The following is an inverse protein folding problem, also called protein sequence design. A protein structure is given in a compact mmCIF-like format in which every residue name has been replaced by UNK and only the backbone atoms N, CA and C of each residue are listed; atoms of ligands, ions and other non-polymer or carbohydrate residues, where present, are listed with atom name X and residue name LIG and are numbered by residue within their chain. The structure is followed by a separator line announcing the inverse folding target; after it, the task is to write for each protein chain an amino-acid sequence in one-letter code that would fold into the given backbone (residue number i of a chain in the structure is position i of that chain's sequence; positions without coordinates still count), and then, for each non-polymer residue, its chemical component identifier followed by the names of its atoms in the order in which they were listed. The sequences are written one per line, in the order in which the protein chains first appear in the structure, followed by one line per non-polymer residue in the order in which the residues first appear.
data_IF_244735623340
#
_entry.id   IF_244735623340
#
_cell.length_a   1.000
_cell.length_b   1.000
_cell.length_c   1.000
_cell.angle_alpha   90.00
_cell.angle_beta   90.00
_cell.angle_gamma   90.00
#
_symmetry.space_group_name_H-M   'P 1'
#
loop_
_entity.id
_entity.type
_entity.pdbx_description
1 polymer ?
#
# COMPACT_ATOMS: atom_id res chain seq x y z
N UNK A 1 -7.59 13.25 -6.50
CA UNK A 1 -6.38 11.75 -6.21
C UNK A 1 -5.43 12.44 -5.76
N UNK A 2 -5.77 12.28 -4.15
CA UNK A 2 -4.57 12.52 -3.06
C UNK A 2 -5.29 11.48 -1.90
N UNK A 3 -4.58 11.23 -0.84
CA UNK A 3 -4.46 10.21 0.31
C UNK A 3 -3.52 10.36 0.97
N UNK A 4 -4.10 10.70 2.36
CA UNK A 4 -2.96 10.20 2.86
C UNK A 4 -2.22 8.99 3.53
N UNK A 5 -1.34 9.23 3.51
CA UNK A 5 -0.31 7.20 3.85
C UNK A 5 -1.42 6.83 5.11
N UNK A 6 -1.93 7.44 6.23
CA UNK A 6 -2.41 7.05 7.28
C UNK A 6 -3.78 6.27 7.06
N UNK A 7 -4.54 6.99 6.10
CA UNK A 7 -6.03 7.20 5.78
C UNK A 7 -6.00 5.41 4.47
N UNK A 8 -5.03 5.28 3.67
CA UNK A 8 -4.25 4.63 3.25
C UNK A 8 -4.11 3.11 3.74
N UNK A 9 -3.64 2.91 4.67
CA UNK A 9 -2.95 2.04 5.25
C UNK A 9 -4.63 1.33 6.45
N UNK A 10 -5.20 2.52 7.17
CA UNK A 10 -6.18 2.10 7.21
C UNK A 10 -7.34 1.46 6.86
N UNK A 11 -7.39 1.67 5.26
CA UNK A 11 -8.14 1.19 4.49
C UNK A 11 -7.56 -0.26 4.35
N UNK A 12 -6.49 -0.49 3.81
CA UNK A 12 -5.68 -1.37 3.51
C UNK A 12 -6.08 -2.48 5.05
N UNK A 13 -5.63 -1.72 6.04
CA UNK A 13 -6.17 -3.11 7.46
C UNK A 13 -7.47 -3.14 7.34
N UNK A 14 -8.70 -2.63 7.21
CA UNK A 14 -9.90 -3.29 7.17
C UNK A 14 -10.01 -4.64 5.66
N UNK A 15 -9.11 -3.87 4.64
CA UNK A 15 -9.43 -4.51 3.56
C UNK A 15 -8.72 -6.33 4.18
N UNK A 16 -8.19 -6.38 4.79
CA UNK A 16 -7.05 -7.33 5.25
C UNK A 16 -7.60 -8.21 6.40
N UNK A 17 -8.29 -7.44 6.72
CA UNK A 17 -9.33 -8.29 8.33
C UNK A 17 -10.31 -8.87 7.98
N UNK A 18 -11.03 -8.36 6.67
CA UNK A 18 -11.77 -8.63 5.73
C UNK A 18 -11.69 -9.60 5.00
N UNK A 19 -10.39 -10.17 4.63
CA UNK A 19 -10.29 -10.75 3.38
C UNK A 19 -9.63 -12.39 4.38
N UNK A 20 -9.26 -12.31 5.33
CA UNK A 20 -8.59 -12.90 6.58
C UNK A 20 -8.90 -13.64 7.08
N UNK A 21 -10.18 -12.63 7.11
CA UNK A 21 -11.73 -13.34 8.69
C UNK A 21 -11.05 -13.21 10.36
N UNK A 22 -10.44 -12.08 10.27
CA UNK A 22 -10.18 -11.67 10.92
C UNK A 22 -10.78 -10.85 11.83
N UNK A 23 -11.05 -10.34 12.97
CA UNK A 23 -11.60 -9.40 13.69
C UNK A 23 -11.26 -7.88 13.26
N UNK A 24 -12.41 -6.97 13.52
CA UNK A 24 -12.27 -5.92 12.63
C UNK A 24 -11.10 -5.31 13.98
N UNK A 25 -10.27 -4.32 13.04
CA UNK A 25 -9.26 -3.59 13.70
C UNK A 25 -8.32 -4.22 14.19
N UNK A 26 -7.61 -5.85 14.01
CA UNK A 26 -6.85 -6.69 14.26
C UNK A 26 -5.61 -6.18 13.80
N UNK A 27 -5.64 -6.15 12.39
CA UNK A 27 -4.76 -5.15 11.51
C UNK A 27 -4.09 -4.14 11.69
N UNK A 28 -5.48 -3.12 12.22
CA UNK A 28 -5.00 -1.88 12.68
C UNK A 28 -4.34 -1.98 13.91
N UNK A 29 -4.32 -2.44 15.12
CA UNK A 29 -3.47 -3.01 16.14
C UNK A 29 -1.75 -3.16 15.84
N UNK A 30 -1.57 -3.54 14.47
CA UNK A 30 -0.24 -3.99 14.17
C UNK A 30 0.75 -2.43 13.16
N UNK A 31 0.25 -1.37 13.62
CA UNK A 31 0.65 -0.16 12.93
C UNK A 31 1.57 0.45 14.49
N UNK A 32 3.00 0.46 13.76
CA UNK A 32 3.87 1.51 14.32
C UNK A 32 4.74 2.59 13.87
N UNK A 33 4.31 3.21 14.35
CA UNK A 33 5.00 4.53 13.99
C UNK A 33 6.61 4.79 14.28
N UNK A 34 7.21 5.36 13.31
CA UNK A 34 8.14 5.08 13.30
C UNK A 34 8.66 6.46 12.94
N UNK A 35 10.59 6.99 13.48
CA UNK A 35 11.12 8.30 12.69
C UNK A 35 10.59 8.78 11.55
N UNK A 36 10.55 9.74 10.70
CA UNK A 36 10.24 10.12 9.73
C UNK A 36 11.45 10.19 8.78
N UNK A 37 11.23 9.98 7.42
CA UNK A 37 12.18 9.91 6.54
C UNK A 37 13.10 11.62 6.05
N UNK A 38 13.76 11.85 6.50
CA UNK A 38 14.68 12.68 6.36
C UNK A 38 14.12 13.55 4.59
N UNK A 39 13.83 14.44 4.68
CA UNK A 39 13.26 15.49 3.20
C UNK A 39 12.13 14.48 3.15
N UNK A 40 11.19 14.54 3.97
CA UNK A 40 10.06 13.84 3.03
C UNK A 40 8.90 14.94 2.33
N UNK A 41 8.86 14.88 1.18
CA UNK A 41 7.84 15.66 0.85
C UNK A 41 6.50 15.21 0.96
N UNK A 42 5.86 16.25 1.80
CA UNK A 42 4.22 15.57 2.64
C UNK A 42 2.81 15.63 1.38
N UNK A 43 2.97 15.54 0.30
CA UNK A 43 2.19 15.63 -0.81
C UNK A 43 2.61 15.57 -2.17
N UNK A 44 1.71 15.01 -2.86
CA UNK A 44 2.04 14.93 -4.34
C UNK A 44 0.60 14.91 -4.96
N UNK A 45 0.34 15.68 -5.80
CA UNK A 45 -1.07 15.79 -6.75
C UNK A 45 -0.40 15.67 -8.28
N UNK A 46 -1.31 15.16 -8.86
CA UNK A 46 -1.34 15.51 -10.32
C UNK A 46 -2.69 15.72 -10.89
N UNK A 47 -2.39 16.71 -11.92
CA UNK A 47 -3.73 16.80 -12.78
C UNK A 47 -3.57 16.41 -13.86
N UNK A 48 -4.14 15.07 -14.13
CA UNK A 48 -4.55 14.24 -15.89
C UNK A 48 -5.64 14.87 -16.81
N UNK A 49 -5.55 16.39 -16.15
CA UNK A 49 -6.53 16.93 -17.07
C UNK A 49 -6.33 17.05 -18.36
N UNK A 50 -4.92 17.36 -18.73
CA UNK A 50 -4.25 17.21 -20.42
C UNK A 50 -4.33 16.03 -21.17
N UNK A 51 -4.12 14.73 -20.47
CA UNK A 51 -4.46 13.55 -20.84
C UNK A 51 -5.97 13.21 -21.39
N UNK A 52 -6.50 13.39 -19.82
CA UNK A 52 -7.88 13.61 -20.35
C UNK A 52 -8.52 13.94 -21.44
N UNK A 53 -8.41 15.10 -21.61
CA UNK A 53 -8.91 16.69 -22.82
C UNK A 53 -8.21 15.79 -24.19
N UNK A 54 -7.14 15.63 -24.05
CA UNK A 54 -6.16 15.60 -25.67
C UNK A 54 -6.50 13.74 -25.87
N UNK A 55 -6.52 13.14 -25.11
CA UNK A 55 -6.76 11.67 -25.44
C UNK A 55 -7.65 10.95 -25.04
N UNK A 56 -8.81 11.61 -24.15
CA UNK A 56 -9.99 11.14 -24.23
C UNK A 56 -9.87 9.79 -22.73
N UNK A 57 -8.31 10.07 -22.40
CA UNK A 57 -8.05 8.94 -21.06
C UNK A 57 -8.69 9.23 -19.91
N UNK A 58 -9.47 8.41 -18.74
CA UNK A 58 -9.52 8.36 -17.62
C UNK A 58 -9.14 6.92 -17.29
N UNK A 59 -9.32 7.55 -15.34
CA UNK A 59 -9.02 5.87 -14.82
C UNK A 59 -9.62 4.96 -15.14
N UNK A 60 -9.68 3.42 -15.57
CA UNK A 60 -10.54 2.83 -15.45
C UNK A 60 -11.66 2.35 -13.98
N UNK A 61 -10.13 2.42 -12.91
CA UNK A 61 -10.56 1.87 -11.79
C UNK A 61 -11.08 3.30 -10.85
N UNK A 62 -11.55 3.23 -9.44
CA UNK A 62 -11.23 3.95 -8.25
C UNK A 62 -10.31 3.11 -7.19
N UNK A 63 -9.80 3.93 -6.66
CA UNK A 63 -8.61 3.69 -5.93
C UNK A 63 -8.84 2.47 -4.65
N UNK A 64 -10.01 2.28 -4.26
CA UNK A 64 -10.43 1.18 -3.21
C UNK A 64 -10.60 0.43 -3.79
N UNK A 65 -10.82 0.24 -5.00
CA UNK A 65 -10.91 -1.14 -6.21
C UNK A 65 -9.68 -1.72 -5.93
N UNK A 66 -8.92 -0.46 -7.01
CA UNK A 66 -7.66 -0.98 -7.29
C UNK A 66 -7.12 -2.14 -5.86
N UNK A 67 -6.97 -1.03 -4.81
CA UNK A 67 -6.19 -1.70 -3.73
C UNK A 67 -6.66 -3.07 -3.13
N UNK A 68 -7.82 -3.12 -3.18
CA UNK A 68 -9.01 -4.58 -3.08
C UNK A 68 -8.31 -5.53 -4.10
N UNK A 69 -8.26 -5.14 -5.19
CA UNK A 69 -7.69 -6.18 -5.91
C UNK A 69 -6.05 -6.54 -5.85
N UNK A 70 -5.59 -5.33 -5.31
CA UNK A 70 -4.01 -5.77 -5.29
C UNK A 70 -3.88 -6.75 -4.24
N UNK A 71 -4.45 -6.30 -3.06
CA UNK A 71 -4.42 -7.36 -2.14
C UNK A 71 -4.83 -8.87 -2.65
N UNK A 72 -5.83 -9.24 -3.16
CA UNK A 72 -6.09 -10.07 -3.26
C UNK A 72 -5.18 -10.88 -4.31
N UNK A 73 -4.36 -10.05 -4.72
CA UNK A 73 -3.13 -10.82 -5.84
C UNK A 73 -2.07 -11.15 -5.28
N UNK A 74 -2.04 -10.40 -3.89
CA UNK A 74 -0.81 -10.84 -2.79
C UNK A 74 -1.57 -11.96 -2.62
N UNK A 75 -2.34 -12.58 -1.75
CA UNK A 75 -3.02 -13.36 -1.66
C UNK A 75 -2.68 -14.56 -2.56
N UNK A 76 -2.98 -14.22 -3.31
CA UNK A 76 -3.10 -15.46 -4.71
C UNK A 76 -2.01 -15.80 -4.96
N UNK A 77 -0.33 -14.78 -5.36
CA UNK A 77 0.94 -15.57 -5.82
C UNK A 77 1.67 -15.54 -4.27
N UNK A 78 1.31 -16.34 -3.69
CA UNK A 78 2.26 -16.40 -2.40
C UNK A 78 3.82 -17.35 -2.52
N UNK A 79 4.05 -18.06 -4.07
CA UNK A 79 4.81 -18.75 -4.52
C UNK A 79 5.82 -17.56 -4.64
N UNK A 80 5.02 -16.18 -5.90
CA UNK A 80 5.98 -15.42 -6.04
C UNK A 80 6.32 -14.34 -4.98
N UNK A 81 5.48 -14.15 -4.06
CA UNK A 81 5.70 -13.58 -2.57
C UNK A 81 7.33 -14.26 -1.58
N UNK A 82 6.62 -14.85 -2.10
CA UNK A 82 8.20 -16.35 -0.89
C UNK A 82 9.84 -16.29 -2.08
N UNK A 83 9.65 -16.02 -3.46
CA UNK A 83 10.41 -15.49 -4.01
C UNK A 83 11.28 -14.13 -4.61
N UNK A 84 10.52 -13.58 -4.40
CA UNK A 84 10.69 -12.16 -4.13
C UNK A 84 10.82 -11.17 -2.74
N UNK A 85 10.66 -11.93 -2.07
CA UNK A 85 11.32 -11.83 -0.54
C UNK A 85 12.10 -12.29 0.81
N UNK A 86 13.41 -13.15 -0.31
CA UNK A 86 14.58 -14.11 -0.04
C UNK A 86 15.80 -13.21 0.32
N UNK A 87 16.18 -13.77 1.45
CA UNK A 87 17.77 -13.57 1.09
C UNK A 87 18.32 -11.86 1.11
N UNK A 88 18.51 -11.42 0.37
CA UNK A 88 18.94 -9.43 0.00
C UNK A 88 17.43 -9.01 0.68
N UNK A 89 16.68 -9.32 0.27
CA UNK A 89 15.39 -8.57 0.96
C UNK A 89 15.06 -8.86 2.48
N UNK A 90 15.66 -9.80 2.53
CA UNK A 90 15.59 -10.07 4.43
C UNK A 90 16.65 -9.42 4.70
N UNK A 91 18.18 -8.87 4.19
CA UNK A 91 19.00 -8.47 4.84
C UNK A 91 18.56 -6.31 4.94
N UNK A 92 18.33 -5.96 3.41
CA UNK A 92 17.79 -4.90 3.66
C UNK A 92 16.58 -4.22 4.58
N UNK A 93 15.90 -5.49 5.18
CA UNK A 93 14.73 -5.33 6.19
C UNK A 93 14.98 -5.49 7.18
N UNK A 94 16.11 -5.77 7.64
CA UNK A 94 16.94 -5.67 8.99
C UNK A 94 17.85 -4.28 9.00
N UNK A 95 18.84 -4.21 7.82
CA UNK A 95 19.49 -2.81 8.07
C UNK A 95 18.77 -1.65 8.24
N UNK A 96 17.13 -1.75 7.38
CA UNK A 96 16.78 -0.28 7.66
C UNK A 96 15.87 -0.17 8.56
N UNK A 97 15.47 -1.18 9.22
CA UNK A 97 14.25 -1.43 10.14
C UNK A 97 14.31 -1.78 11.71
N UNK A 98 15.53 -2.65 11.90
CA UNK A 98 16.01 -3.66 13.18
C UNK A 98 16.23 -2.71 14.14
N UNK A 99 17.13 -1.47 13.92
CA UNK A 99 16.98 -0.55 14.71
C UNK A 99 16.74 0.83 14.59
N UNK A 100 15.25 0.94 14.40
CA UNK A 100 14.38 2.39 13.52
C UNK A 100 13.57 2.82 14.76
#
# INVERSE_FOLDING_TARGET
NEWKNIDLIYALCSIMDNKLGRPEGTSRGLITFVKDRAGHDLRYAIDAGKLNRELGWEPSLQFEEGLAKTVDWYLENTEWMEHVTSGNYQNYYQQQYANR
#
